data_IF_998358834083
#
_entry.id   IF_998358834083
#
_cell.length_a   1.000
_cell.length_b   1.000
_cell.length_c   1.000
_cell.angle_alpha   90.00
_cell.angle_beta   90.00
_cell.angle_gamma   90.00
#
_symmetry.space_group_name_H-M   'P 1'
#
loop_
_entity.id
_entity.type
_entity.pdbx_description
1 polymer ?
#
# COMPACT_ATOMS: atom_id res chain seq x y z
N UNK A 1 -41.60 9.29 13.82
CA UNK A 1 -41.51 8.23 11.85
C UNK A 1 -42.56 8.18 11.22
N UNK A 2 -41.37 9.40 10.03
CA UNK A 2 -42.46 9.96 9.71
C UNK A 2 -42.91 9.20 7.95
N UNK A 3 -44.21 9.88 7.58
CA UNK A 3 -44.58 9.10 5.93
C UNK A 3 -43.48 9.62 4.74
N UNK A 4 -42.05 10.13 5.42
CA UNK A 4 -41.28 10.55 4.72
C UNK A 4 -40.05 8.84 4.09
N UNK A 5 -39.98 8.33 5.19
CA UNK A 5 -39.57 6.86 5.42
C UNK A 5 -40.31 5.91 4.36
N UNK A 6 -41.50 5.99 4.86
CA UNK A 6 -42.01 4.75 3.90
C UNK A 6 -42.11 4.80 2.00
N UNK A 7 -42.21 6.72 2.22
CA UNK A 7 -41.91 6.29 0.59
C UNK A 7 -40.72 5.82 -0.33
N UNK A 8 -40.06 6.11 0.36
CA UNK A 8 -38.44 5.99 -0.01
C UNK A 8 -37.92 4.48 -0.05
N UNK A 9 -38.69 3.90 0.66
CA UNK A 9 -38.18 2.13 0.80
C UNK A 9 -39.49 1.58 -0.39
N UNK A 10 -40.41 2.20 -0.85
CA UNK A 10 -41.48 1.86 -1.74
C UNK A 10 -41.00 2.31 -3.24
N UNK A 11 -40.30 3.07 -3.38
CA UNK A 11 -39.69 4.01 -4.36
C UNK A 11 -38.41 2.59 -4.29
N UNK A 12 -37.46 2.13 -3.57
CA UNK A 12 -36.16 1.36 -3.78
C UNK A 12 -37.01 -0.39 -4.05
N UNK A 13 -38.16 -0.68 -3.57
CA UNK A 13 -38.50 -2.05 -3.86
C UNK A 13 -39.01 -1.60 -5.41
N UNK A 14 -39.38 -1.19 -5.91
CA UNK A 14 -39.99 -0.45 -6.90
C UNK A 14 -38.98 -0.81 -8.64
N UNK A 15 -37.46 0.41 -7.81
CA UNK A 15 -36.61 0.05 -8.50
C UNK A 15 -35.83 -0.90 -8.87
N UNK A 16 -35.67 -1.83 -7.74
CA UNK A 16 -35.25 -3.11 -7.53
C UNK A 16 -35.84 -4.39 -8.58
N UNK A 17 -36.89 -4.10 -8.70
CA UNK A 17 -38.31 -4.99 -9.45
C UNK A 17 -37.57 -4.93 -10.94
N UNK A 18 -37.17 -3.79 -11.52
CA UNK A 18 -37.28 -3.07 -12.94
C UNK A 18 -35.87 -3.22 -13.72
N UNK A 19 -34.55 -4.11 -12.77
CA UNK A 19 -33.43 -4.20 -12.81
C UNK A 19 -33.28 -5.46 -13.97
N UNK A 20 -32.88 -5.31 -14.82
CA UNK A 20 -32.91 -6.99 -15.78
C UNK A 20 -31.33 -7.65 -14.93
N UNK A 21 -32.12 -8.98 -15.14
CA UNK A 21 -30.98 -10.10 -14.92
C UNK A 21 -29.67 -9.88 -15.54
N UNK A 22 -28.59 -9.36 -14.35
CA UNK A 22 -27.21 -9.59 -15.09
C UNK A 22 -26.73 -10.45 -14.84
N UNK A 23 -27.02 -11.78 -15.56
CA UNK A 23 -26.31 -12.79 -16.01
C UNK A 23 -25.33 -12.77 -16.31
N UNK A 24 -23.71 -12.63 -15.48
CA UNK A 24 -22.96 -12.66 -15.56
C UNK A 24 -22.04 -13.91 -15.86
N UNK A 25 -21.49 -13.98 -16.92
CA UNK A 25 -21.34 -15.06 -17.84
C UNK A 25 -19.93 -15.50 -17.64
N UNK A 26 -20.11 -16.87 -16.88
CA UNK A 26 -19.17 -18.02 -16.18
C UNK A 26 -17.73 -17.68 -16.84
N UNK A 27 -17.59 -17.36 -17.59
CA UNK A 27 -16.15 -17.04 -18.19
C UNK A 27 -15.29 -14.94 -17.62
N UNK A 28 -16.47 -14.85 -17.35
CA UNK A 28 -16.15 -13.40 -16.09
C UNK A 28 -14.90 -13.67 -14.92
N UNK A 29 -14.84 -15.18 -14.32
CA UNK A 29 -14.31 -15.03 -13.21
C UNK A 29 -13.08 -15.56 -13.46
N UNK A 30 -13.27 -16.57 -15.06
CA UNK A 30 -11.95 -17.22 -14.78
C UNK A 30 -11.12 -16.28 -15.78
N UNK A 31 -12.00 -15.23 -16.59
CA UNK A 31 -10.71 -14.74 -17.00
C UNK A 31 -10.28 -13.38 -16.04
N UNK A 32 -10.76 -13.11 -14.88
CA UNK A 32 -10.25 -11.98 -13.96
C UNK A 32 -9.36 -13.24 -12.99
N UNK A 33 -9.34 -14.59 -12.85
CA UNK A 33 -9.03 -15.50 -12.51
C UNK A 33 -7.32 -15.58 -13.27
N UNK A 34 -7.13 -15.46 -14.28
CA UNK A 34 -5.95 -16.10 -15.35
C UNK A 34 -5.25 -14.97 -15.50
N UNK A 35 -5.74 -13.78 -15.60
CA UNK A 35 -5.43 -12.18 -15.73
C UNK A 35 -4.51 -11.89 -14.88
N UNK A 36 -5.40 -12.29 -13.12
CA UNK A 36 -4.71 -11.59 -12.28
C UNK A 36 -2.85 -13.13 -12.05
N UNK A 37 -3.24 -14.16 -12.09
CA UNK A 37 -2.16 -15.65 -12.60
C UNK A 37 -1.04 -14.95 -13.85
N UNK A 38 -1.37 -14.02 -14.49
CA UNK A 38 -0.36 -13.75 -15.58
C UNK A 38 0.41 -12.11 -14.95
N UNK A 39 0.04 -11.49 -14.24
CA UNK A 39 0.55 -10.68 -13.12
C UNK A 39 1.35 -11.47 -12.27
N UNK A 40 0.76 -11.96 -11.58
CA UNK A 40 1.73 -12.84 -10.40
C UNK A 40 2.87 -13.71 -11.17
N UNK A 41 2.97 -14.51 -12.53
CA UNK A 41 3.44 -14.88 -12.62
C UNK A 41 5.11 -14.08 -13.87
N UNK A 42 4.46 -12.77 -13.97
CA UNK A 42 5.74 -11.95 -14.45
C UNK A 42 6.26 -11.08 -13.57
N UNK A 43 6.13 -11.03 -12.38
CA UNK A 43 6.45 -10.56 -11.34
C UNK A 43 7.30 -11.65 -10.53
N UNK A 44 6.81 -13.18 -10.47
CA UNK A 44 7.81 -14.47 -10.01
C UNK A 44 8.88 -14.32 -10.98
N UNK A 45 8.90 -14.39 -12.31
CA UNK A 45 9.97 -14.37 -13.17
C UNK A 45 11.06 -13.28 -12.74
N UNK A 46 10.92 -11.87 -12.43
CA UNK A 46 11.52 -10.86 -12.00
C UNK A 46 12.06 -10.73 -10.86
N UNK A 47 11.16 -11.39 -10.06
CA UNK A 47 11.75 -11.49 -8.33
C UNK A 47 12.51 -13.06 -7.92
N UNK A 48 12.31 -14.10 -9.06
CA UNK A 48 12.87 -15.23 -8.74
C UNK A 48 14.57 -15.27 -9.12
N UNK A 49 15.07 -14.24 -9.79
CA UNK A 49 16.00 -14.08 -10.28
C UNK A 49 17.48 -13.23 -9.59
N UNK A 50 16.43 -12.15 -8.97
CA UNK A 50 16.85 -11.41 -8.00
C UNK A 50 17.57 -12.77 -6.79
N UNK A 51 16.29 -13.45 -5.98
CA UNK A 51 16.46 -14.21 -4.91
C UNK A 51 17.36 -15.52 -5.37
N UNK A 52 17.53 -16.20 -6.70
CA UNK A 52 18.33 -17.20 -7.12
C UNK A 52 20.02 -16.46 -7.18
N UNK A 53 20.02 -15.30 -7.56
CA UNK A 53 21.36 -14.62 -7.09
C UNK A 53 22.08 -14.61 -5.66
N UNK A 54 21.02 -14.52 -4.56
CA UNK A 54 21.28 -13.96 -3.66
C UNK A 54 21.24 -15.10 -2.86
N UNK A 55 20.74 -16.11 -3.57
CA UNK A 55 20.88 -18.00 -2.78
C UNK A 55 22.31 -18.49 -3.59
N UNK A 56 22.55 -18.17 -4.53
CA UNK A 56 23.65 -18.80 -5.25
C UNK A 56 24.90 -17.70 -4.57
N UNK A 57 25.00 -16.46 -4.04
CA UNK A 57 26.44 -16.15 -3.55
C UNK A 57 26.20 -16.17 -1.91
N UNK A 58 25.41 -17.10 -1.31
CA UNK A 58 25.14 -16.77 0.13
C UNK A 58 24.78 -18.60 0.98
N UNK A 59 25.72 -19.40 0.64
CA UNK A 59 25.37 -20.61 1.08
C UNK A 59 26.13 -21.30 0.76
N UNK A 60 27.28 -21.55 1.86
CA UNK A 60 28.68 -22.57 2.43
C UNK A 60 26.96 -22.82 3.38
N UNK A 61 26.80 -23.96 3.32
CA UNK A 61 25.95 -25.00 4.57
C UNK A 61 27.54 -26.18 5.08
N UNK A 62 27.44 -25.37 6.57
CA UNK A 62 28.36 -26.08 7.39
C UNK A 62 27.49 -27.68 7.69
N UNK A 63 28.16 -28.45 7.38
CA UNK A 63 27.65 -30.26 7.17
C UNK A 63 28.09 -30.30 8.92
N UNK A 64 27.94 -29.77 9.45
CA UNK A 64 28.50 -30.48 10.68
C UNK A 64 27.44 -29.82 11.80
N UNK A 65 26.09 -29.87 11.74
CA UNK A 65 25.07 -30.23 12.79
C UNK A 65 24.02 -31.27 12.97
N UNK A 66 24.68 -32.59 12.42
CA UNK A 66 23.98 -33.63 12.84
C UNK A 66 24.76 -34.11 14.15
N UNK A 67 24.50 -33.85 15.34
CA UNK A 67 25.21 -34.39 16.35
C UNK A 67 24.93 -33.71 17.46
N UNK A 68 23.55 -34.02 17.57
CA UNK A 68 23.12 -33.24 19.57
C UNK A 68 22.32 -34.19 20.13
N UNK A 69 22.55 -35.04 20.94
CA UNK A 69 22.24 -35.94 22.18
C UNK A 69 21.20 -35.60 22.97
N UNK A 70 19.80 -35.61 22.33
CA UNK A 70 19.04 -35.70 23.99
C UNK A 70 19.38 -34.31 25.21
N UNK A 71 19.22 -33.03 24.96
CA UNK A 71 18.96 -31.97 26.21
C UNK A 71 17.45 -32.55 26.67
N UNK A 72 16.70 -32.51 27.51
CA UNK A 72 16.10 -32.42 28.42
C UNK A 72 16.03 -31.45 28.98
N UNK A 73 15.55 -30.00 28.48
CA UNK A 73 15.61 -28.64 29.00
C UNK A 73 14.38 -28.04 29.88
N UNK A 74 14.68 -28.19 31.28
CA UNK A 74 13.73 -27.15 32.19
C UNK A 74 13.26 -26.77 31.28
N UNK A 75 11.77 -26.46 31.47
CA UNK A 75 10.86 -25.64 31.18
C UNK A 75 10.93 -24.90 31.84
N UNK A 76 11.50 -23.54 31.85
CA UNK A 76 11.73 -22.17 32.99
C UNK A 76 10.07 -21.59 32.74
N UNK A 77 9.21 -21.71 33.91
CA UNK A 77 8.27 -20.57 33.52
C UNK A 77 8.32 -19.59 32.95
N UNK A 78 7.50 -18.96 31.97
CA UNK A 78 8.08 -17.15 31.11
C UNK A 78 7.82 -16.47 32.62
N UNK A 79 8.64 -15.82 32.77
CA UNK A 79 8.55 -14.66 33.58
C UNK A 79 7.50 -13.61 33.16
N UNK A 80 6.56 -13.23 33.26
CA UNK A 80 5.59 -12.00 33.50
C UNK A 80 6.38 -10.72 33.29
N UNK A 81 6.79 -10.16 32.26
CA UNK A 81 7.61 -8.79 32.64
C UNK A 81 6.45 -7.72 33.25
N UNK A 82 6.94 -7.49 34.39
CA UNK A 82 6.46 -6.43 35.46
C UNK A 82 5.89 -5.17 34.33
N UNK A 83 5.07 -4.47 34.78
CA UNK A 83 4.98 -3.31 33.63
C UNK A 83 5.44 -2.22 34.33
N UNK A 84 6.25 -1.50 33.39
CA UNK A 84 6.93 -0.44 33.73
C UNK A 84 6.00 1.00 34.63
N UNK A 85 6.35 1.26 35.37
CA UNK A 85 5.45 2.32 36.00
C UNK A 85 5.40 3.74 35.28
N UNK A 86 7.07 4.22 34.61
CA UNK A 86 6.85 5.58 34.72
C UNK A 86 7.46 5.74 32.93
N UNK A 87 7.14 4.72 31.91
CA UNK A 87 7.50 4.79 30.65
C UNK A 87 6.52 5.62 29.90
N UNK A 88 7.11 6.74 29.59
CA UNK A 88 5.99 7.99 28.71
C UNK A 88 5.82 7.26 27.48
N UNK A 89 4.57 7.28 27.15
CA UNK A 89 4.18 6.55 25.73
C UNK A 89 4.92 7.60 24.25
N UNK A 90 5.52 6.34 23.26
CA UNK A 90 5.82 7.51 22.27
C UNK A 90 4.84 7.17 21.20
N UNK A 91 5.03 8.23 20.32
CA UNK A 91 3.48 8.46 19.51
C UNK A 91 4.25 8.89 18.05
N UNK A 92 4.16 8.03 17.03
CA UNK A 92 4.94 8.57 15.81
C UNK A 92 4.48 7.52 14.91
N UNK A 93 4.10 8.34 13.62
CA UNK A 93 3.42 7.75 12.57
C UNK A 93 2.01 7.31 12.68
N UNK A 94 1.26 7.35 13.63
CA UNK A 94 -0.39 6.98 14.10
C UNK A 94 0.48 6.13 15.05
N UNK A 95 1.51 5.59 15.52
CA UNK A 95 1.53 4.52 16.40
C UNK A 95 1.84 5.07 18.03
N UNK A 96 1.34 4.34 18.94
CA UNK A 96 1.85 5.08 19.90
C UNK A 96 2.18 3.54 20.52
N UNK A 97 3.16 3.67 21.26
CA UNK A 97 4.15 2.72 22.04
C UNK A 97 4.12 3.01 23.53
N UNK A 98 3.23 1.96 24.33
CA UNK A 98 2.63 1.88 25.87
C UNK A 98 3.88 1.09 26.86
N UNK A 99 4.56 0.11 25.52
CA UNK A 99 5.36 -0.59 26.79
C UNK A 99 6.28 -0.80 25.85
N UNK A 100 8.05 -1.23 26.57
CA UNK A 100 9.09 -1.65 25.91
C UNK A 100 9.72 -2.27 26.97
N UNK A 101 10.82 -2.70 26.80
CA UNK A 101 11.86 -3.44 27.38
C UNK A 101 12.57 -2.16 28.67
N UNK A 102 12.92 -3.04 29.73
CA UNK A 102 13.18 -1.65 31.07
C UNK A 102 14.73 -0.95 30.35
N UNK A 103 14.96 0.45 30.42
CA UNK A 103 16.39 1.52 29.88
C UNK A 103 16.52 1.28 28.40
N UNK A 104 15.28 0.71 27.74
CA UNK A 104 15.08 1.02 26.35
C UNK A 104 15.13 2.80 26.00
N UNK A 105 15.90 3.05 24.91
CA UNK A 105 16.02 4.69 24.53
C UNK A 105 15.35 4.74 23.23
N UNK A 106 14.54 5.96 22.74
CA UNK A 106 13.89 6.19 21.52
C UNK A 106 15.56 6.53 20.86
N UNK A 107 16.01 6.35 20.24
CA UNK A 107 16.63 6.90 18.74
C UNK A 107 16.77 7.71 17.30
N UNK A 108 15.52 7.03 16.91
CA UNK A 108 15.29 7.71 15.30
C UNK A 108 13.89 7.21 15.46
N UNK A 109 12.98 8.39 14.56
CA UNK A 109 11.88 8.38 13.98
C UNK A 109 12.27 8.13 12.43
N UNK A 110 11.56 7.47 11.42
CA UNK A 110 12.06 7.05 10.21
C UNK A 110 10.62 6.86 9.49
N UNK A 111 10.27 7.60 7.86
CA UNK A 111 9.23 7.49 7.30
C UNK A 111 10.10 6.67 6.08
N UNK A 112 8.75 6.45 5.05
CA UNK A 112 9.58 6.02 3.82
C UNK A 112 10.14 4.26 3.53
N UNK A 113 10.30 4.04 2.60
CA UNK A 113 11.32 2.94 2.68
C UNK A 113 12.06 1.84 3.44
N UNK A 114 12.54 3.36 4.07
CA UNK A 114 13.63 2.67 4.96
C UNK A 114 13.08 2.81 6.30
N UNK A 115 12.00 3.11 6.68
CA UNK A 115 11.26 3.57 7.63
C UNK A 115 10.21 2.43 8.07
N UNK A 116 10.29 0.94 7.75
CA UNK A 116 9.43 -0.30 7.85
C UNK A 116 10.95 -1.32 7.92
N UNK A 117 10.58 -2.14 9.82
CA UNK A 117 10.78 -3.22 9.92
C UNK A 117 11.01 -4.37 9.37
N UNK A 118 12.84 -4.39 9.23
CA UNK A 118 13.09 -5.88 8.64
C UNK A 118 12.56 -6.45 6.88
N UNK A 119 12.44 -7.66 6.68
CA UNK A 119 12.37 -7.94 5.10
C UNK A 119 10.69 -7.17 4.44
N UNK A 120 10.32 -6.70 5.46
CA UNK A 120 8.58 -5.35 5.13
C UNK A 120 9.62 -4.14 4.52
N UNK A 121 10.54 -4.25 4.94
CA UNK A 121 11.19 -2.57 4.28
C UNK A 121 11.60 -2.49 2.73
N UNK A 122 11.93 -3.72 2.47
CA UNK A 122 12.10 -4.39 0.57
C UNK A 122 11.06 -4.61 0.26
N UNK A 123 9.94 -4.86 0.83
CA UNK A 123 8.43 -4.86 0.56
C UNK A 123 7.79 -3.96 -0.06
N UNK A 124 7.93 -2.78 1.30
CA UNK A 124 7.55 -1.62 0.94
C UNK A 124 8.24 -0.82 0.11
N UNK A 125 9.45 -1.06 -0.41
CA UNK A 125 10.86 -0.23 -1.45
C UNK A 125 10.18 -0.99 -2.93
N UNK A 126 10.18 -1.81 -3.12
CA UNK A 126 9.37 -2.86 -4.53
C UNK A 126 8.45 -2.62 -4.50
N UNK A 127 7.44 -1.90 -3.47
CA UNK A 127 6.05 -1.56 -3.93
C UNK A 127 5.71 0.17 -4.32
N UNK A 128 6.65 0.66 -4.38
CA UNK A 128 6.90 2.18 -4.27
C UNK A 128 5.89 3.15 -3.15
N UNK A 129 5.71 2.23 -2.59
CA UNK A 129 4.33 2.30 -0.92
C UNK A 129 5.57 3.19 0.39
N UNK A 130 6.64 3.56 0.36
CA UNK A 130 7.46 4.12 0.80
C UNK A 130 6.61 5.16 2.24
N UNK A 131 5.82 6.08 1.40
CA UNK A 131 5.15 7.34 2.07
C UNK A 131 4.55 6.67 3.02
N UNK A 132 3.84 5.72 2.92
CA UNK A 132 2.74 5.55 4.32
C UNK A 132 3.42 4.60 4.84
N UNK A 133 4.59 3.85 4.85
CA UNK A 133 5.43 3.17 6.18
C UNK A 133 5.88 4.56 7.13
N UNK A 134 5.87 4.09 8.27
CA UNK A 134 6.28 5.00 9.43
C UNK A 134 7.07 3.50 10.44
N UNK A 135 8.28 4.11 11.35
CA UNK A 135 9.11 3.41 12.22
C UNK A 135 9.96 4.15 13.29
N UNK A 136 9.76 3.89 14.21
CA UNK A 136 10.37 3.92 15.10
C UNK A 136 11.12 2.89 15.69
N UNK A 137 12.97 3.58 16.11
CA UNK A 137 14.25 2.84 16.27
C UNK A 137 14.19 2.70 17.68
N UNK A 138 14.34 1.84 18.58
CA UNK A 138 14.79 2.13 19.98
C UNK A 138 16.25 1.35 20.24
N UNK A 139 17.04 1.52 20.76
CA UNK A 139 17.60 1.00 21.24
C UNK A 139 17.65 0.25 23.13
N UNK A 140 18.62 -0.43 23.50
CA UNK A 140 18.74 -1.29 24.45
C UNK A 140 19.72 -0.92 25.62
N UNK A 141 20.03 -0.42 26.77
CA UNK A 141 20.73 0.02 27.43
C UNK A 141 22.52 -0.48 27.53
N UNK A 142 22.19 -1.75 27.52
CA UNK A 142 23.75 -2.55 27.17
C UNK A 142 24.24 -1.86 25.80
N UNK A 143 23.33 -1.06 24.94
CA UNK A 143 24.45 -0.31 23.90
C UNK A 143 25.00 -0.75 23.59
N UNK A 144 25.51 -2.00 23.03
CA UNK A 144 26.40 -2.78 21.60
C UNK A 144 24.91 -2.12 20.75
N UNK A 145 26.12 -2.26 19.72
CA UNK A 145 24.67 -1.80 17.84
C UNK A 145 24.58 -3.20 17.90
N UNK A 146 24.06 -3.70 18.23
CA UNK A 146 23.63 -5.39 18.51
C UNK A 146 22.22 -5.46 18.56
N UNK A 147 21.72 -4.56 19.76
CA UNK A 147 20.01 -4.39 19.74
C UNK A 147 19.17 -3.61 20.11
N UNK A 148 18.48 -3.23 18.60
CA UNK A 148 17.75 -2.41 18.26
C UNK A 148 16.44 -3.31 18.40
N UNK A 149 15.35 -2.30 18.39
CA UNK A 149 14.19 -2.71 18.29
C UNK A 149 13.61 -2.18 17.19
N UNK A 150 12.99 -2.29 16.27
CA UNK A 150 11.88 -1.54 15.67
C UNK A 150 10.67 -1.51 15.54
N UNK A 151 9.58 -0.37 15.56
CA UNK A 151 8.56 -0.51 15.51
C UNK A 151 7.71 0.39 14.09
N UNK A 152 6.98 -0.92 13.88
CA UNK A 152 6.63 0.33 12.49
C UNK A 152 5.05 -0.21 11.64
N UNK A 153 3.99 0.81 11.21
CA UNK A 153 3.10 1.17 10.76
C UNK A 153 3.19 1.23 9.37
N UNK A 154 2.70 0.39 8.47
CA UNK A 154 2.33 0.66 6.93
C UNK A 154 0.81 0.83 6.46
N UNK A 155 0.31 2.45 6.49
CA UNK A 155 -0.85 2.50 6.53
C UNK A 155 -1.63 2.44 5.36
N UNK A 156 -1.08 1.36 4.40
CA UNK A 156 -2.00 0.74 3.41
C UNK A 156 -2.51 -0.46 3.48
N UNK A 157 -4.09 -0.24 3.14
CA UNK A 157 -4.83 -1.81 3.42
C UNK A 157 -4.32 -2.39 1.88
N UNK A 158 -4.37 -1.87 1.14
CA UNK A 158 -3.68 -2.54 -0.81
C UNK A 158 -3.07 -3.17 -1.04
N UNK A 159 -2.20 -3.15 -0.06
CA UNK A 159 -1.13 -4.90 -0.25
C UNK A 159 -2.11 -5.57 -0.40
N UNK A 160 -3.59 -5.95 0.08
CA UNK A 160 -4.62 -6.73 -0.36
C UNK A 160 -4.70 -7.15 -1.71
N UNK A 161 -4.03 -6.39 -2.84
CA UNK A 161 -3.59 -6.46 -4.39
C UNK A 161 -3.19 -7.80 -4.24
N UNK A 162 -1.88 -8.47 -3.60
CA UNK A 162 -0.81 -8.98 -3.43
C UNK A 162 -1.67 -10.22 -2.96
N UNK A 163 -3.35 -10.40 -2.52
CA UNK A 163 -4.03 -11.26 -1.72
C UNK A 163 -4.42 -11.04 -0.61
N UNK A 164 -5.16 -11.18 0.24
CA UNK A 164 -5.76 -10.69 1.54
C UNK A 164 -4.80 -11.22 2.89
N UNK A 165 -5.43 -12.02 3.81
CA UNK A 165 -4.35 -12.40 5.20
C UNK A 165 -3.57 -13.60 4.44
N UNK A 166 -4.15 -13.96 3.43
CA UNK A 166 -3.19 -15.71 3.30
C UNK A 166 -2.38 -14.98 2.52
N UNK A 167 -1.79 -13.60 2.27
CA UNK A 167 -0.48 -13.75 0.98
C UNK A 167 0.62 -12.90 2.24
N UNK A 168 0.02 -12.41 3.57
CA UNK A 168 1.19 -11.81 4.31
C UNK A 168 2.45 -13.49 4.42
N UNK A 169 2.04 -14.36 4.66
CA UNK A 169 2.82 -15.26 4.85
C UNK A 169 3.34 -15.87 3.37
N UNK A 170 2.84 -15.20 2.61
CA UNK A 170 3.58 -15.64 1.42
C UNK A 170 4.97 -14.33 0.96
N UNK A 171 4.63 -13.43 1.15
CA UNK A 171 5.22 -12.20 1.35
C UNK A 171 6.39 -12.53 2.29
N UNK A 172 6.12 -12.64 3.49
CA UNK A 172 7.26 -13.14 4.74
C UNK A 172 7.93 -14.60 4.06
N UNK A 173 7.79 -15.32 3.67
CA UNK A 173 8.38 -16.40 2.93
C UNK A 173 7.75 -17.83 3.95
N UNK A 174 8.69 -18.95 3.17
CA UNK A 174 7.87 -20.34 4.05
C UNK A 174 8.43 -20.48 5.23
N UNK A 175 9.32 -19.72 5.62
CA UNK A 175 10.12 -20.12 6.98
C UNK A 175 8.89 -19.30 8.05
N UNK A 176 7.87 -18.60 7.37
CA UNK A 176 7.01 -17.66 8.70
C UNK A 176 6.31 -18.45 9.31
N UNK A 177 6.13 -18.47 11.02
CA UNK A 177 5.50 -19.09 11.46
C UNK A 177 4.57 -18.14 11.92
N UNK A 178 3.42 -19.17 11.97
CA UNK A 178 1.85 -18.74 12.23
C UNK A 178 1.57 -18.00 13.57
N UNK A 179 1.09 -17.48 14.42
CA UNK A 179 1.17 -16.63 15.71
C UNK A 179 -0.18 -15.91 16.13
N UNK A 180 -0.42 -15.17 16.91
CA UNK A 180 -1.56 -14.18 17.01
C UNK A 180 -0.91 -13.09 18.18
N UNK A 181 -1.10 -11.73 17.73
CA UNK A 181 -1.16 -10.45 18.45
C UNK A 181 -2.48 -9.98 18.69
N UNK A 182 -3.16 -10.12 19.97
CA UNK A 182 -4.70 -9.03 20.30
C UNK A 182 -5.21 -10.38 19.50
N UNK A 183 -5.34 -11.49 19.44
CA UNK A 183 -6.41 -12.07 19.01
C UNK A 183 -6.34 -12.05 16.93
N UNK A 184 -6.01 -11.13 16.34
CA UNK A 184 -5.15 -11.16 15.17
C UNK A 184 -4.12 -12.08 14.86
N UNK A 185 -4.34 -12.62 13.66
CA UNK A 185 -3.04 -13.45 13.04
C UNK A 185 -2.34 -12.63 12.19
N UNK A 186 -0.87 -13.61 12.98
CA UNK A 186 0.24 -12.74 12.99
C UNK A 186 1.39 -13.88 12.29
N UNK A 187 2.45 -13.54 12.15
CA UNK A 187 3.57 -14.24 11.15
C UNK A 187 4.63 -14.08 12.08
N UNK A 188 5.67 -14.83 12.69
CA UNK A 188 6.82 -14.50 12.91
C UNK A 188 7.69 -15.32 11.88
N UNK A 189 9.08 -14.03 11.64
CA UNK A 189 10.11 -14.62 10.94
C UNK A 189 11.47 -14.71 11.59
N UNK A 190 12.58 -14.88 11.55
CA UNK A 190 13.55 -15.08 12.19
C UNK A 190 14.69 -15.35 11.02
N UNK A 191 16.06 -15.02 10.93
CA UNK A 191 16.74 -15.34 9.77
C UNK A 191 17.69 -14.60 9.90
N UNK A 192 19.03 -14.78 9.34
CA UNK A 192 20.52 -14.04 8.95
C UNK A 192 20.50 -13.26 7.92
N UNK A 193 19.86 -12.21 7.89
CA UNK A 193 20.21 -11.12 6.68
C UNK A 193 21.92 -10.00 7.14
N UNK A 194 22.23 -10.25 5.70
CA UNK A 194 23.84 -9.53 5.87
C UNK A 194 25.06 -9.95 7.15
N UNK A 195 24.80 -11.32 7.52
CA UNK A 195 25.45 -11.73 8.54
C UNK A 195 24.99 -11.51 9.99
N UNK A 196 23.55 -10.60 9.91
CA UNK A 196 22.92 -10.07 11.16
C UNK A 196 21.81 -10.68 11.66
N UNK A 197 22.01 -11.08 12.69
CA UNK A 197 20.41 -12.07 12.78
C UNK A 197 19.39 -11.17 12.93
N UNK A 198 18.10 -11.91 12.58
CA UNK A 198 16.74 -10.46 12.68
C UNK A 198 15.81 -11.46 12.94
N UNK A 199 14.74 -10.71 13.76
CA UNK A 199 13.58 -11.24 13.74
C UNK A 199 12.49 -10.71 13.91
N UNK A 200 11.27 -11.00 13.34
CA UNK A 200 10.14 -9.83 13.36
C UNK A 200 8.46 -10.41 13.59
N UNK A 201 7.90 -9.92 13.87
CA UNK A 201 6.82 -10.09 14.22
C UNK A 201 5.90 -9.48 13.48
N UNK A 202 4.99 -9.67 12.53
CA UNK A 202 3.83 -8.95 11.40
C UNK A 202 2.60 -9.50 11.83
N UNK A 203 1.37 -8.31 11.77
CA UNK A 203 0.35 -8.70 11.68
C UNK A 203 -0.59 -7.71 11.23
N UNK A 204 -1.82 -7.70 10.69
CA UNK A 204 -2.57 -6.84 9.93
C UNK A 204 -3.51 -6.14 11.49
N UNK A 205 -4.05 -5.03 11.72
CA UNK A 205 -5.48 -4.66 12.55
C UNK A 205 -6.43 -4.63 11.59
N UNK A 206 -7.00 -6.22 11.51
CA UNK A 206 -8.31 -6.32 11.04
C UNK A 206 -8.20 -7.30 9.29
N UNK A 207 -8.83 -7.31 8.80
CA UNK A 207 -8.73 -7.73 7.28
C UNK A 207 -8.36 -6.39 6.57
N UNK A 208 -8.52 -5.50 6.65
CA UNK A 208 -8.53 -4.28 5.67
C UNK A 208 -7.40 -3.14 6.40
N UNK A 209 -6.95 -4.03 7.48
CA UNK A 209 -5.79 -2.58 8.44
C UNK A 209 -4.79 -2.17 7.74
N UNK A 210 -4.21 -1.23 8.54
CA UNK A 210 -2.84 -1.25 7.66
C UNK A 210 -1.99 -2.51 8.52
N UNK A 211 -0.88 -2.48 8.32
CA UNK A 211 0.10 -3.75 8.46
C UNK A 211 1.06 -3.09 9.80
N UNK A 212 0.55 -3.82 10.71
CA UNK A 212 1.78 -3.85 11.81
C UNK A 212 3.43 -4.85 11.75
N UNK A 213 4.45 -3.71 12.20
CA UNK A 213 5.74 -5.11 12.66
C UNK A 213 6.49 -4.52 13.71
N UNK A 214 6.75 -5.69 14.57
CA UNK A 214 8.11 -5.64 15.41
C UNK A 214 9.22 -6.06 15.25
N UNK A 215 10.09 -5.64 15.00
CA UNK A 215 11.11 -6.33 14.88
C UNK A 215 12.56 -6.04 15.53
N UNK A 216 13.45 -7.29 15.62
CA UNK A 216 15.04 -6.88 16.32
C UNK A 216 15.41 -7.62 16.08
N UNK A 217 16.91 -6.62 15.58
CA UNK A 217 18.37 -7.28 15.35
C UNK A 217 19.16 -7.66 16.06
N UNK A 218 20.50 -8.35 15.59
CA UNK A 218 21.68 -8.87 16.09
C UNK A 218 21.02 -9.27 17.68
N UNK A 219 19.94 -9.73 18.04
CA UNK A 219 20.14 -10.44 19.26
C UNK A 219 19.43 -12.35 19.10
N UNK A 220 20.52 -12.90 19.45
CA UNK A 220 20.27 -14.46 19.72
C UNK A 220 20.36 -15.28 20.98
N UNK A 221 19.67 -16.02 21.07
CA UNK A 221 18.63 -16.37 20.56
C UNK A 221 17.12 -14.84 21.14
N UNK A 222 16.63 -15.01 20.01
CA UNK A 222 15.74 -13.99 19.48
C UNK A 222 14.39 -14.31 21.16
N UNK A 223 14.31 -13.47 22.05
CA UNK A 223 13.30 -13.23 23.06
C UNK A 223 11.67 -13.23 22.59
N UNK A 224 10.92 -14.04 22.10
CA UNK A 224 9.84 -13.63 21.28
C UNK A 224 8.78 -13.35 22.48
N UNK A 225 8.77 -13.46 23.36
CA UNK A 225 7.90 -12.96 24.62
C UNK A 225 7.69 -11.61 24.87
N UNK A 226 9.25 -10.99 24.87
CA UNK A 226 9.43 -9.29 24.76
C UNK A 226 8.80 -8.72 23.83
N UNK A 227 9.43 -9.35 22.23
CA UNK A 227 8.73 -9.00 21.36
C UNK A 227 6.78 -9.02 20.75
N UNK A 228 6.68 -10.11 21.45
CA UNK A 228 5.42 -10.43 21.46
C UNK A 228 4.44 -8.99 22.62
N UNK A 229 5.45 -9.18 23.70
CA UNK A 229 4.95 -7.90 24.73
C UNK A 229 4.92 -6.40 24.02
N UNK A 230 6.08 -6.37 23.52
CA UNK A 230 5.81 -4.72 22.65
C UNK A 230 4.77 -4.65 21.42
N UNK A 231 4.08 -5.63 20.99
CA UNK A 231 3.19 -5.53 19.83
C UNK A 231 1.95 -5.86 20.44
N UNK A 232 1.74 -6.12 21.55
CA UNK A 232 0.73 -6.42 22.36
C UNK A 232 0.33 -4.90 23.10
N UNK A 233 1.64 -3.89 23.22
CA UNK A 233 1.68 -2.62 23.70
C UNK A 233 1.52 -1.75 22.34
N UNK A 234 1.70 -2.15 21.72
CA UNK A 234 1.48 -0.75 20.40
C UNK A 234 -0.12 -0.45 20.26
N UNK A 235 -0.75 0.61 20.56
CA UNK A 235 -1.37 1.19 20.11
C UNK A 235 -1.93 1.83 18.36
N UNK A 236 -2.72 1.77 18.26
CA UNK A 236 -2.96 2.61 16.59
C UNK A 236 -4.06 3.75 16.62
N UNK A 237 -3.22 5.23 16.83
CA UNK A 237 -4.58 6.20 16.57
C UNK A 237 -4.89 6.26 15.25
N UNK A 238 -4.59 7.13 14.18
CA UNK A 238 -4.96 7.78 13.33
C UNK A 238 -4.17 7.92 12.08
N UNK A 239 -4.20 7.43 10.93
CA UNK A 239 -3.07 7.78 10.06
C UNK A 239 -3.09 9.20 9.77
N UNK A 240 -1.69 9.80 10.21
CA UNK A 240 -1.37 11.17 9.84
C UNK A 240 -1.07 11.54 8.42
N UNK A 241 -1.37 10.75 7.53
CA UNK A 241 -1.60 10.75 6.00
C UNK A 241 -2.96 11.06 5.81
N UNK A 242 -3.85 10.45 6.43
CA UNK A 242 -5.46 10.47 6.18
C UNK A 242 -5.92 11.74 5.57
N UNK A 243 -6.51 11.46 4.52
CA UNK A 243 -7.23 12.19 3.79
C UNK A 243 -8.66 12.38 4.59
N UNK A 244 -9.46 13.40 4.65
CA UNK A 244 -10.97 13.25 5.45
C UNK A 244 -11.65 12.91 4.22
N UNK A 245 -12.96 12.43 4.49
CA UNK A 245 -13.81 11.96 3.28
C UNK A 245 -14.50 13.15 2.61
N UNK A 246 -14.16 14.54 2.78
CA UNK A 246 -14.88 15.49 2.43
C UNK A 246 -13.67 16.16 1.48
N UNK A 247 -12.66 16.18 1.80
CA UNK A 247 -11.34 16.21 1.11
C UNK A 247 -11.28 15.03 -0.12
N UNK A 248 -11.66 13.90 0.26
CA UNK A 248 -11.41 13.12 -0.58
C UNK A 248 -12.54 12.88 -1.97
N UNK A 249 -13.43 13.32 -1.52
CA UNK A 249 -14.53 13.54 -2.59
C UNK A 249 -14.42 14.48 -2.73
N UNK A 250 -13.55 16.37 -2.52
CA UNK A 250 -13.72 17.01 -3.62
C UNK A 250 -11.98 16.67 -4.52
N UNK A 251 -11.60 16.12 -3.91
CA UNK A 251 -10.41 15.65 -4.93
C UNK A 251 -10.78 14.68 -6.10
N UNK A 252 -11.58 13.33 -5.87
CA UNK A 252 -12.55 12.85 -6.69
C UNK A 252 -12.84 13.71 -7.80
N UNK A 253 -13.54 14.76 -7.40
CA UNK A 253 -14.56 15.45 -8.38
C UNK A 253 -13.33 16.28 -9.38
N UNK A 254 -12.39 16.88 -9.01
CA UNK A 254 -11.57 17.42 -9.49
C UNK A 254 -11.32 16.43 -10.68
N UNK A 255 -10.64 15.12 -10.52
CA UNK A 255 -9.85 14.18 -11.40
C UNK A 255 -10.87 13.45 -12.25
N UNK A 256 -11.83 13.61 -12.01
CA UNK A 256 -13.22 13.38 -12.29
C UNK A 256 -13.78 14.09 -13.67
N UNK A 257 -13.25 15.49 -13.74
CA UNK A 257 -13.45 16.55 -14.24
C UNK A 257 -12.56 16.68 -15.56
N UNK A 258 -11.03 16.53 -14.87
CA UNK A 258 -10.70 16.11 -16.02
C UNK A 258 -10.27 15.21 -16.80
N UNK A 259 -10.35 13.50 -15.94
CA UNK A 259 -10.41 12.56 -16.39
C UNK A 259 -11.79 11.74 -16.45
N UNK A 260 -12.45 12.34 -16.83
CA UNK A 260 -13.95 11.88 -17.01
C UNK A 260 -14.41 11.61 -18.21
N UNK A 261 -15.58 10.46 -18.92
CA UNK A 261 -15.70 10.68 -20.21
C UNK A 261 -17.24 11.50 -20.25
N UNK A 262 -17.27 12.84 -20.63
CA UNK A 262 -18.01 13.82 -20.54
C UNK A 262 -17.70 14.94 -21.58
N UNK A 263 -18.43 15.64 -21.89
CA UNK A 263 -18.66 17.17 -22.43
C UNK A 263 -18.61 18.20 -21.52
N UNK A 264 -17.04 17.76 -20.46
CA UNK A 264 -16.89 19.30 -19.57
C UNK A 264 -16.72 20.56 -20.76
N UNK A 265 -17.27 21.71 -19.85
CA UNK A 265 -16.90 22.87 -20.35
C UNK A 265 -15.50 23.33 -20.19
N UNK A 266 -14.79 24.15 -21.16
CA UNK A 266 -13.69 24.55 -20.53
C UNK A 266 -13.91 25.26 -19.39
N UNK A 267 -14.67 25.66 -18.83
CA UNK A 267 -14.46 26.76 -17.18
C UNK A 267 -14.53 25.70 -16.74
N UNK A 268 -15.67 24.45 -16.11
CA UNK A 268 -15.30 23.30 -15.18
C UNK A 268 -13.70 23.06 -15.54
N UNK A 269 -12.84 22.88 -16.63
CA UNK A 269 -11.82 21.89 -16.92
C UNK A 269 -10.44 22.90 -16.08
N UNK A 270 -10.81 24.64 -16.68
CA UNK A 270 -9.81 25.10 -16.18
C UNK A 270 -9.96 25.59 -14.55
N UNK A 271 -11.26 25.30 -13.84
CA UNK A 271 -11.65 25.33 -12.47
C UNK A 271 -11.24 24.15 -12.04
N UNK A 272 -10.51 22.84 -12.62
CA UNK A 272 -10.24 21.52 -12.03
C UNK A 272 -8.97 21.50 -12.39
N UNK A 273 -7.67 22.02 -12.66
CA UNK A 273 -6.76 22.09 -13.21
C UNK A 273 -5.31 23.19 -13.01
N UNK A 274 -4.69 22.68 -12.11
CA UNK A 274 -3.61 24.12 -11.82
C UNK A 274 -2.78 24.16 -12.57
N UNK A 275 -2.59 25.74 -13.00
CA UNK A 275 -1.99 26.44 -14.33
C UNK A 275 -3.28 26.34 -15.48
N UNK A 276 -4.61 25.95 -15.29
CA UNK A 276 -5.16 25.40 -16.44
C UNK A 276 -5.33 26.32 -17.63
N UNK A 277 -5.22 27.60 -17.60
CA UNK A 277 -5.31 28.81 -18.84
C UNK A 277 -3.96 28.68 -19.25
N UNK A 278 -2.89 28.16 -19.35
CA UNK A 278 -1.74 27.03 -19.72
C UNK A 278 -1.81 26.56 -20.51
N UNK A 279 -2.44 25.12 -20.12
CA UNK A 279 -2.66 23.89 -20.23
C UNK A 279 -4.11 23.17 -21.14
N UNK A 280 -5.23 24.38 -21.54
CA UNK A 280 -6.49 24.53 -22.46
C UNK A 280 -5.88 23.89 -23.40
N UNK A 281 -4.75 24.41 -24.06
CA UNK A 281 -5.09 24.09 -25.63
C UNK A 281 -4.22 23.08 -25.89
N UNK A 282 -3.84 22.67 -24.62
CA UNK A 282 -2.93 21.02 -24.66
C UNK A 282 -4.11 20.28 -24.64
N UNK A 283 -5.19 20.40 -23.59
CA UNK A 283 -6.46 19.67 -23.48
C UNK A 283 -6.90 19.80 -24.72
N UNK A 284 -7.05 20.69 -25.39
CA UNK A 284 -8.09 20.48 -26.77
C UNK A 284 -7.05 19.32 -27.99
N UNK A 285 -5.85 19.62 -28.39
CA UNK A 285 -4.81 18.77 -29.07
C UNK A 285 -5.46 17.51 -28.47
N UNK A 286 -4.98 17.10 -27.01
CA UNK A 286 -5.26 15.94 -26.43
C UNK A 286 -6.77 15.48 -26.61
N UNK A 287 -7.56 15.84 -27.00
CA UNK A 287 -9.30 15.37 -27.11
C UNK A 287 -9.57 15.34 -28.69
N UNK A 288 -8.87 16.13 -29.42
CA UNK A 288 -9.10 16.05 -30.73
C UNK A 288 -8.17 15.41 -31.44
N UNK A 289 -6.87 14.55 -30.59
CA UNK A 289 -6.33 13.42 -31.08
C UNK A 289 -6.88 12.27 -30.78
N UNK A 290 -7.34 12.14 -29.97
CA UNK A 290 -7.81 10.83 -28.93
C UNK A 290 -9.46 10.78 -28.11
N UNK A 291 -9.95 11.00 -29.74
CA UNK A 291 -11.76 11.14 -28.78
C UNK A 291 -12.48 10.05 -28.43
N UNK A 292 -11.67 8.74 -28.80
CA UNK A 292 -12.06 7.24 -28.30
C UNK A 292 -12.09 7.06 -27.11
N UNK A 293 -10.74 7.96 -26.44
CA UNK A 293 -10.14 8.25 -25.56
C UNK A 293 -11.24 8.76 -24.63
N UNK A 294 -11.29 9.94 -24.49
CA UNK A 294 -12.06 10.98 -23.58
C UNK A 294 -13.12 10.13 -23.55
N UNK A 295 -14.37 9.85 -24.95
CA UNK A 295 -15.46 9.42 -24.90
C UNK A 295 -15.79 7.64 -24.35
N UNK A 296 -14.50 7.04 -23.44
CA UNK A 296 -14.65 6.06 -22.74
C UNK A 296 -13.76 5.89 -21.56
N UNK A 297 -13.11 7.30 -20.92
CA UNK A 297 -12.49 7.36 -19.60
C UNK A 297 -13.15 7.31 -18.75
N UNK A 298 -12.73 5.71 -17.83
CA UNK A 298 -12.92 5.92 -16.39
C UNK A 298 -11.86 6.34 -15.53
N UNK A 299 -11.82 6.71 -14.35
CA UNK A 299 -11.03 6.75 -12.91
C UNK A 299 -11.41 6.05 -11.92
N UNK A 300 -10.94 5.16 -11.77
CA UNK A 300 -10.81 5.21 -10.36
C UNK A 300 -9.62 4.96 -9.31
N UNK A 301 -10.21 4.97 -8.13
CA UNK A 301 -9.06 5.82 -6.88
C UNK A 301 -8.50 4.35 -6.55
N UNK A 302 -7.37 4.33 -5.87
CA UNK A 302 -6.85 3.24 -5.00
C UNK A 302 -6.60 3.77 -3.31
N UNK A 303 -5.88 4.80 -3.76
CA UNK A 303 -5.28 5.49 -2.33
C UNK A 303 -5.53 6.85 -2.08
N UNK A 304 -5.60 8.10 -1.63
CA UNK A 304 -5.37 8.82 -0.79
C UNK A 304 -4.58 9.14 0.09
N UNK A 305 -3.73 10.25 0.01
CA UNK A 305 -2.95 10.54 1.26
C UNK A 305 -2.68 12.18 1.15
N UNK A 306 -2.59 12.78 1.98
CA UNK A 306 -2.23 14.57 2.63
C UNK A 306 -0.69 14.01 2.29
N UNK A 307 -0.17 15.14 2.07
CA UNK A 307 1.23 15.05 1.83
C UNK A 307 0.96 16.67 2.63
N UNK A 308 0.70 17.61 3.06
CA UNK A 308 0.43 18.73 3.53
C UNK A 308 -1.03 19.16 3.55
N UNK A 309 -0.83 20.31 4.24
CA UNK A 309 -2.49 20.53 4.12
C UNK A 309 -3.09 21.46 3.08
N UNK A 310 -2.06 21.45 2.18
CA UNK A 310 -2.15 22.02 0.73
C UNK A 310 -2.57 21.09 -0.23
N UNK A 311 -1.84 19.85 -0.11
CA UNK A 311 -1.58 18.91 -1.08
C UNK A 311 -1.84 17.50 -0.69
N UNK A 312 -2.36 17.03 -1.48
CA UNK A 312 -2.91 15.22 -1.60
C UNK A 312 -2.44 14.41 -2.85
N UNK A 313 -1.45 13.08 -2.08
CA UNK A 313 -1.01 12.27 -3.27
C UNK A 313 -2.21 11.06 -3.78
N UNK A 314 -2.26 10.58 -4.72
CA UNK A 314 -3.25 9.77 -4.74
C UNK A 314 -2.68 8.61 -5.98
N UNK A 315 -3.22 7.58 -5.97
CA UNK A 315 -3.55 6.17 -6.70
C UNK A 315 -4.19 6.26 -7.05
N UNK A 316 -4.40 5.99 -8.58
CA UNK A 316 -5.59 5.65 -9.53
C UNK A 316 -5.35 4.79 -10.69
N UNK A 317 -6.55 4.37 -11.15
CA UNK A 317 -6.25 3.13 -12.59
C UNK A 317 -7.11 4.20 -13.56
N UNK A 318 -6.37 4.43 -14.45
CA UNK A 318 -7.41 5.04 -15.94
C UNK A 318 -7.65 3.50 -17.13
N UNK A 319 -8.67 3.87 -16.93
CA UNK A 319 -9.48 2.84 -18.24
C UNK A 319 -10.43 3.45 -19.31
N UNK A 320 -10.01 2.77 -20.23
CA UNK A 320 -10.52 3.98 -21.72
C UNK A 320 -10.50 2.14 -22.70
N UNK A 321 -11.09 2.99 -24.18
CA UNK A 321 -11.03 1.82 -25.29
C UNK A 321 -10.69 2.98 -26.27
N UNK A 322 -9.11 3.16 -26.83
CA UNK A 322 -8.84 3.72 -27.69
C UNK A 322 -7.42 2.90 -27.89
N UNK A 323 -7.47 2.42 -29.19
CA UNK A 323 -5.82 1.75 -29.41
C UNK A 323 -4.88 2.65 -30.16
N UNK A 324 -4.84 3.77 -30.50
CA UNK A 324 -4.30 4.83 -31.15
C UNK A 324 -3.48 5.27 -30.21
N UNK A 325 -3.19 5.10 -28.69
CA UNK A 325 -2.36 5.75 -27.46
C UNK A 325 -1.40 4.83 -27.72
N UNK A 326 0.01 5.49 -27.69
CA UNK A 326 1.36 4.99 -28.31
C UNK A 326 1.38 4.10 -27.34
N UNK A 327 1.67 4.84 -25.84
CA UNK A 327 1.71 3.83 -24.92
C UNK A 327 1.41 2.38 -24.73
N UNK A 328 -0.03 2.08 -24.82
CA UNK A 328 -0.52 1.06 -25.00
C UNK A 328 -0.24 -0.02 -26.28
N UNK A 329 0.07 0.61 -27.39
CA UNK A 329 0.77 0.07 -28.62
C UNK A 329 2.15 -0.56 -28.18
N UNK A 330 2.68 -0.01 -27.35
CA UNK A 330 4.00 -0.59 -26.48
C UNK A 330 3.95 -2.20 -25.54
N UNK A 331 2.95 -1.64 -24.63
CA UNK A 331 2.30 -2.67 -24.01
C UNK A 331 1.62 -3.85 -24.06
N UNK A 332 0.92 -3.99 -25.02
CA UNK A 332 -0.08 -4.23 -25.38
C UNK A 332 0.00 -5.20 -26.98
N UNK A 333 0.79 -6.42 -27.54
CA UNK A 333 0.88 -6.83 -28.48
C UNK A 333 -0.40 -7.01 -29.14
N UNK A 334 -1.08 -7.52 -28.61
CA UNK A 334 -2.74 -7.86 -29.08
C UNK A 334 -3.54 -6.96 -29.21
N UNK A 335 -3.60 -7.01 -30.96
CA UNK A 335 -4.10 -6.03 -31.79
C UNK A 335 -5.73 -6.15 -31.57
N UNK A 336 -6.62 -6.62 -30.96
CA UNK A 336 -7.93 -7.03 -31.10
C UNK A 336 -8.39 -5.52 -30.89
N UNK A 337 -9.13 -4.55 -31.89
CA UNK A 337 -10.02 -3.09 -32.14
C UNK A 337 -10.89 -4.16 -30.28
N UNK A 338 -11.46 -2.68 -29.92
CA UNK A 338 -12.23 -2.18 -28.62
C UNK A 338 -11.98 -3.13 -27.13
N UNK A 339 -10.70 -3.56 -26.89
CA UNK A 339 -10.04 -4.38 -25.64
C UNK A 339 -9.92 -2.64 -24.82
N UNK A 340 -10.88 -2.82 -23.59
CA UNK A 340 -10.67 -2.08 -22.50
C UNK A 340 -9.00 -2.22 -22.30
N UNK A 341 -8.60 -1.57 -22.04
CA UNK A 341 -7.14 -1.29 -21.23
C UNK A 341 -7.58 -0.19 -20.10
N UNK A 342 -6.19 -1.11 -18.77
CA UNK A 342 -6.09 0.17 -17.97
C UNK A 342 -5.10 0.41 -17.59
N UNK A 343 -4.28 1.53 -17.20
CA UNK A 343 -2.96 2.01 -16.87
C UNK A 343 -3.39 2.85 -15.52
N UNK A 344 -2.72 2.13 -14.64
CA UNK A 344 -2.08 2.77 -13.03
C UNK A 344 -1.22 4.15 -13.12
N UNK A 345 -1.64 4.79 -12.78
CA UNK A 345 -0.89 5.53 -12.37
C UNK A 345 -1.14 6.83 -11.16
N UNK A 346 -0.22 7.83 -10.46
CA UNK A 346 -0.02 8.68 -9.11
C UNK A 346 -0.11 9.84 -9.74
N UNK A 347 -0.73 10.73 -9.10
CA UNK A 347 -0.29 12.11 -9.29
C UNK A 347 -0.90 12.65 -7.58
N UNK A 348 -1.12 14.25 -7.92
CA UNK A 348 -0.92 14.80 -6.82
C UNK A 348 -2.71 16.02 -6.98
N UNK A 349 -3.35 16.41 -6.01
CA UNK A 349 -4.41 17.43 -6.12
C UNK A 349 -3.52 18.33 -5.19
N UNK A 350 -3.65 19.68 -5.27
CA UNK A 350 -3.37 20.98 -4.87
C UNK A 350 -4.77 21.72 -4.55
N UNK A 351 -4.08 22.25 -3.17
CA UNK A 351 -5.67 23.25 -2.62
C UNK A 351 -5.22 24.78 -3.77
N UNK A 352 -5.88 25.60 -4.18
CA UNK A 352 -5.25 26.87 -4.62
C UNK A 352 -6.81 27.25 -4.64
N UNK A 353 -7.30 28.32 -3.37
CA UNK A 353 -8.27 29.28 -3.65
C UNK A 353 -9.64 28.73 -2.70
N UNK A 354 -9.08 27.70 -2.11
CA UNK A 354 -9.92 26.92 -1.67
C UNK A 354 -10.65 25.92 -2.26
N UNK A 355 -10.09 25.74 -3.34
CA UNK A 355 -10.81 24.52 -4.01
C UNK A 355 -9.60 23.31 -4.66
N UNK A 356 -9.40 21.95 -4.34
CA UNK A 356 -8.88 20.94 -4.93
C UNK A 356 -8.88 20.81 -6.20
N UNK A 357 -7.83 21.18 -7.44
CA UNK A 357 -7.33 21.30 -8.02
C UNK A 357 -6.41 20.07 -8.77
N UNK A 358 -6.03 18.69 -9.71
CA UNK A 358 -5.24 18.60 -10.36
C UNK A 358 -3.82 19.06 -10.63
N UNK A 359 -2.73 18.63 -10.07
CA UNK A 359 -1.61 19.56 -10.11
C UNK A 359 -1.24 19.48 -11.50
N UNK A 360 -0.38 20.60 -11.95
CA UNK A 360 0.00 21.02 -13.63
C UNK A 360 1.11 19.61 -13.43
N UNK A 361 1.69 19.03 -12.41
CA UNK A 361 2.71 18.11 -12.72
C UNK A 361 2.16 16.85 -12.92
N UNK A 362 1.25 16.93 -12.41
CA UNK A 362 0.42 15.18 -11.93
C UNK A 362 -0.88 15.10 -13.74
N UNK A 363 -1.22 16.08 -14.50
CA UNK A 363 -1.44 16.26 -15.90
C UNK A 363 -0.68 16.11 -16.46
N UNK A 364 0.68 17.03 -16.17
CA UNK A 364 1.47 16.94 -17.11
C UNK A 364 2.58 15.66 -17.84
N UNK A 365 2.53 14.73 -16.38
CA UNK A 365 3.45 13.09 -16.31
C UNK A 365 2.15 12.25 -16.65
N UNK A 366 0.51 12.55 -16.86
CA UNK A 366 -0.13 11.65 -17.26
C UNK A 366 0.11 11.67 -18.82
N UNK A 367 0.23 13.23 -19.40
CA UNK A 367 0.29 13.38 -20.94
C UNK A 367 1.66 12.81 -21.38
N UNK A 368 2.48 12.77 -20.47
CA UNK A 368 3.71 11.87 -20.86
C UNK A 368 3.37 10.44 -20.78
N UNK A 369 3.07 9.62 -20.41
CA UNK A 369 2.84 8.11 -20.22
C UNK A 369 1.55 7.49 -20.78
N UNK A 370 1.24 8.82 -21.57
CA UNK A 370 0.55 8.17 -23.15
C UNK A 370 1.86 8.19 -24.22
N UNK A 371 2.68 8.48 -23.51
CA UNK A 371 4.17 8.55 -25.05
C UNK A 371 3.70 8.86 -26.45
N UNK A 372 2.82 10.32 -26.72
CA UNK A 372 3.02 11.17 -27.44
C UNK A 372 4.06 12.40 -27.09
N UNK A 373 4.96 12.36 -28.37
CA UNK A 373 5.49 13.00 -28.33
C UNK A 373 4.93 14.74 -28.68
N UNK A 374 4.10 14.47 -29.35
CA UNK A 374 3.15 16.41 -29.53
C UNK A 374 2.35 17.05 -28.14
N UNK A 375 2.52 16.09 -27.74
CA UNK A 375 1.08 15.89 -25.99
C UNK A 375 2.45 16.79 -24.80
N UNK A 376 3.27 17.82 -25.34
CA UNK A 376 4.28 18.61 -24.08
C UNK A 376 4.13 18.79 -22.98
N UNK A 377 3.88 18.99 -21.97
CA UNK A 377 4.30 20.54 -21.87
C UNK A 377 5.17 21.27 -21.16
N UNK A 378 5.06 22.87 -21.92
CA UNK A 378 6.37 23.82 -21.83
C UNK A 378 6.38 24.06 -20.63
#
# INVERSE_FOLDING_TARGET
MSVIDHDLETRLRAARAELPELTVDPWFTESVRARAWRRTARLRAAGVAALVAAVVAGVAIPAGLLGGTGHKGSIVPAKTPAPLVDAVPWTYGGITVTWLPAGTVHVRDGNGGQGFPGPMSQVSMLLGYNESSYSSTFMRPDGKEASTIEVGVNWMPDLAAFGGNGDLKSVLGTGATETTVRGQQAFQTSGTVEGRYEGGLYWREGADGPLLGVSTRDVTPIDWAEIRGIAEGLRLDRDPGGVDPATVEQVKAAFSVVYGAGEETDEAWLAAVQDGAELIELAHRARDRYPQLVETLEISFSSMRRLSPTSVQLSYTISFIDDTVPAIKSMYASSSPNIRRSVGGSGSAVLVDGRWMVSRESYCAQLRQMGDKELVCS
#
